data_IF_966323685308
#
_entry.id   IF_966323685308
#
_cell.length_a   1.000
_cell.length_b   1.000
_cell.length_c   1.000
_cell.angle_alpha   90.00
_cell.angle_beta   90.00
_cell.angle_gamma   90.00
#
_symmetry.space_group_name_H-M   'P 1'
#
loop_
_entity.id
_entity.type
_entity.pdbx_description
1 polymer ?
#
# COMPACT_ATOMS: atom_id res chain seq x y z
N UNK A 1 -27.08 -7.01 0.23
CA UNK A 1 -26.00 -6.18 -0.78
C UNK A 1 -25.08 -6.54 -1.75
N UNK A 2 -25.66 -6.59 -2.41
CA UNK A 2 -24.63 -7.02 -4.40
C UNK A 2 -23.17 -6.57 -4.19
N UNK A 3 -22.13 -7.41 -4.15
CA UNK A 3 -20.87 -7.06 -3.83
C UNK A 3 -20.09 -7.24 -5.50
N UNK A 4 -19.38 -6.27 -5.91
CA UNK A 4 -18.91 -6.45 -7.03
C UNK A 4 -17.33 -7.06 -6.98
N UNK A 5 -17.32 -8.22 -7.43
CA UNK A 5 -16.12 -9.26 -7.22
C UNK A 5 -15.20 -9.03 -7.79
N UNK A 6 -15.26 -8.13 -8.94
CA UNK A 6 -13.73 -7.76 -9.49
C UNK A 6 -12.72 -6.26 -9.48
N UNK A 7 -13.50 -5.64 -8.20
CA UNK A 7 -12.93 -4.76 -7.72
C UNK A 7 -12.27 -4.66 -6.59
N UNK A 8 -11.34 -4.50 -6.64
CA UNK A 8 -10.63 -4.67 -5.04
C UNK A 8 -9.75 -3.49 -4.31
N UNK A 9 -10.31 -2.75 -3.48
CA UNK A 9 -9.76 -1.62 -3.01
C UNK A 9 -9.00 -2.10 -1.61
N UNK A 10 -7.76 -2.11 -1.29
CA UNK A 10 -6.81 -2.20 -0.09
C UNK A 10 -6.77 -0.96 0.34
N UNK A 11 -6.02 -0.48 1.26
CA UNK A 11 -5.77 0.48 2.63
C UNK A 11 -5.99 1.74 1.49
N UNK A 12 -4.95 1.87 0.75
CA UNK A 12 -4.34 3.35 0.53
C UNK A 12 -4.55 3.04 -1.52
N UNK A 13 -4.59 2.06 -2.19
CA UNK A 13 -4.18 1.57 -3.78
C UNK A 13 -6.05 0.45 -3.91
N UNK A 14 -6.38 1.13 -5.22
CA UNK A 14 -6.91 0.13 -5.93
C UNK A 14 -5.77 -1.48 -6.25
N UNK A 15 -6.06 -2.78 -6.37
CA UNK A 15 -5.32 -3.49 -6.45
C UNK A 15 -6.14 -4.21 -8.23
N UNK A 16 -5.07 -4.22 -9.27
CA UNK A 16 -5.82 -4.92 -10.73
C UNK A 16 -4.56 -5.51 -10.53
N UNK A 17 -4.88 -6.90 -11.55
CA UNK A 17 -4.04 -8.11 -11.42
C UNK A 17 -4.75 -9.04 -12.37
N UNK A 18 -3.79 -10.12 -13.09
CA UNK A 18 -4.59 -11.63 -13.47
C UNK A 18 -4.16 -12.64 -12.59
N UNK A 19 -4.62 -13.26 -12.84
CA UNK A 19 -4.80 -14.44 -11.90
C UNK A 19 -3.13 -15.67 -12.44
N UNK A 20 -2.96 -15.14 -13.28
CA UNK A 20 -1.51 -15.86 -13.70
C UNK A 20 -0.07 -15.49 -12.91
N UNK A 21 -0.39 -16.17 -11.88
CA UNK A 21 1.02 -15.04 -11.16
C UNK A 21 2.52 -16.18 -11.02
N UNK A 22 3.18 -15.79 -11.29
CA UNK A 22 4.64 -16.44 -11.61
C UNK A 22 5.58 -15.18 -10.28
N UNK A 23 6.17 -16.22 -9.43
CA UNK A 23 7.18 -15.32 -8.26
C UNK A 23 8.46 -15.56 -7.76
N UNK A 24 8.99 -15.21 -7.28
CA UNK A 24 10.50 -15.84 -7.11
C UNK A 24 10.47 -16.71 -6.15
N UNK A 25 8.97 -17.31 -5.43
CA UNK A 25 8.91 -18.13 -4.52
C UNK A 25 10.68 -17.31 -2.86
N UNK A 26 10.05 -16.94 -2.22
CA UNK A 26 10.30 -16.54 -1.52
C UNK A 26 10.02 -16.99 -0.33
N UNK A 27 10.80 -17.44 0.56
CA UNK A 27 10.28 -18.37 1.64
C UNK A 27 9.08 -17.14 2.91
N UNK A 28 9.40 -16.01 2.82
CA UNK A 28 8.37 -15.58 4.03
C UNK A 28 7.32 -14.78 2.86
N UNK A 29 7.00 -15.01 1.82
CA UNK A 29 5.88 -14.80 0.67
C UNK A 29 4.46 -15.01 0.92
N UNK A 30 3.80 -13.46 1.05
CA UNK A 30 2.37 -14.50 1.55
C UNK A 30 1.63 -14.57 0.27
N UNK A 31 2.02 -14.08 -1.22
CA UNK A 31 1.21 -14.22 -2.32
C UNK A 31 1.06 -15.75 -2.57
N UNK A 32 1.47 -16.60 -1.59
CA UNK A 32 1.14 -18.21 -2.16
C UNK A 32 0.07 -18.62 -1.18
N UNK A 33 -0.40 -17.45 0.22
CA UNK A 33 -1.39 -17.98 1.04
C UNK A 33 -2.62 -17.48 0.14
N UNK A 34 -2.82 -16.76 -0.85
CA UNK A 34 -3.92 -15.71 -1.17
C UNK A 34 -4.81 -16.94 -2.48
N UNK A 35 -6.09 -16.97 -2.34
CA UNK A 35 -7.03 -17.24 -3.36
C UNK A 35 -6.76 -16.46 -4.62
N UNK A 36 -5.83 -16.87 -5.33
CA UNK A 36 -5.74 -15.87 -6.73
C UNK A 36 -7.11 -16.02 -7.54
N UNK A 37 -7.74 -14.77 -7.45
CA UNK A 37 -8.67 -13.82 -7.96
C UNK A 37 -8.02 -12.96 -9.07
N UNK A 38 -8.55 -12.43 -10.32
CA UNK A 38 -8.46 -11.32 -11.35
C UNK A 38 -9.32 -10.40 -10.55
N UNK A 39 -8.64 -9.14 -10.62
CA UNK A 39 -9.05 -7.92 -10.53
C UNK A 39 -9.04 -7.12 -11.54
N UNK A 40 -10.01 -6.93 -12.66
CA UNK A 40 -10.11 -6.74 -13.79
C UNK A 40 -10.60 -5.69 -14.08
N UNK A 41 -11.43 -4.98 -13.52
CA UNK A 41 -11.68 -3.76 -13.44
C UNK A 41 -10.91 -2.00 -12.74
N UNK A 42 -10.89 -1.39 -14.35
CA UNK A 42 -10.20 0.09 -13.85
C UNK A 42 -11.12 0.67 -12.89
N UNK A 43 -10.64 1.73 -12.17
CA UNK A 43 -10.83 2.64 -11.59
C UNK A 43 -12.74 3.61 -12.13
N UNK A 44 -11.38 4.12 -13.57
CA UNK A 44 -12.46 5.01 -14.29
C UNK A 44 -14.07 3.82 -14.80
N UNK A 45 -13.79 2.68 -14.51
CA UNK A 45 -15.23 2.12 -15.33
C UNK A 45 -16.18 1.96 -14.07
N UNK A 46 -15.33 1.81 -12.45
CA UNK A 46 -16.72 2.09 -11.56
C UNK A 46 -17.26 3.41 -11.50
N UNK A 47 -16.40 4.70 -11.25
CA UNK A 47 -16.90 5.31 -11.09
C UNK A 47 -15.92 6.43 -12.28
N UNK A 48 -16.35 7.37 -13.16
CA UNK A 48 -15.31 8.19 -14.24
C UNK A 48 -14.52 9.64 -12.74
N UNK A 49 -15.13 9.84 -11.70
CA UNK A 49 -14.30 10.30 -10.41
C UNK A 49 -13.13 9.75 -10.22
N UNK A 50 -13.13 8.42 -10.11
CA UNK A 50 -12.09 7.54 -9.94
C UNK A 50 -10.75 7.18 -10.74
N UNK A 51 -10.87 8.37 -11.50
CA UNK A 51 -9.70 8.32 -12.67
C UNK A 51 -7.95 8.93 -12.17
N UNK A 52 -8.36 9.31 -10.65
CA UNK A 52 -7.30 9.74 -9.87
C UNK A 52 -7.05 8.54 -8.60
N UNK A 53 -7.58 7.53 -8.46
CA UNK A 53 -7.38 6.59 -7.51
C UNK A 53 -6.15 5.85 -7.95
N UNK A 54 -4.78 5.59 -6.71
CA UNK A 54 -3.98 5.38 -7.09
C UNK A 54 -4.11 3.84 -7.23
N UNK A 55 -3.51 3.59 -8.28
CA UNK A 55 -3.77 1.95 -8.71
C UNK A 55 -1.96 1.21 -8.35
N UNK A 56 -2.45 -0.30 -7.93
CA UNK A 56 -1.37 -1.21 -7.91
C UNK A 56 -1.41 -2.38 -8.68
N UNK A 57 -0.39 -2.51 -9.61
CA UNK A 57 -0.37 -3.54 -10.69
C UNK A 57 0.16 -4.58 -10.12
N UNK A 58 -0.78 -6.11 -10.12
CA UNK A 58 0.06 -6.82 -9.86
C UNK A 58 0.46 -7.36 -8.14
N UNK A 59 0.43 -6.45 -7.32
CA UNK A 59 1.10 -6.72 -6.16
C UNK A 59 0.70 -8.10 -5.36
N UNK A 60 -0.04 -8.54 -5.23
CA UNK A 60 -0.64 -9.57 -4.53
C UNK A 60 -0.76 -10.70 -5.54
N UNK A 61 -0.57 -11.07 -6.78
CA UNK A 61 -0.44 -11.84 -8.12
C UNK A 61 0.59 -12.43 -8.40
N UNK A 62 1.93 -12.25 -7.69
CA UNK A 62 3.31 -13.12 -8.03
C UNK A 62 4.46 -11.25 -8.31
N UNK A 63 4.91 -11.92 -8.80
CA UNK A 63 5.92 -10.29 -9.60
C UNK A 63 5.67 -9.93 -10.88
N UNK A 64 5.37 -8.14 -11.08
CA UNK A 64 5.03 -7.79 -12.78
C UNK A 64 5.98 -8.03 -13.89
N UNK A 65 7.16 -8.34 -13.28
CA UNK A 65 7.94 -8.15 -14.43
C UNK A 65 8.50 -9.46 -14.76
N UNK A 66 7.77 -10.59 -14.16
CA UNK A 66 7.75 -12.25 -14.21
C UNK A 66 6.32 -12.68 -15.38
N UNK A 67 5.58 -11.31 -15.38
CA UNK A 67 4.37 -11.32 -16.36
C UNK A 67 3.99 -10.39 -16.87
N UNK A 68 5.29 -9.62 -17.61
CA UNK A 68 5.33 -8.40 -18.33
C UNK A 68 4.46 -8.40 -19.34
N UNK A 69 3.68 -8.95 -20.45
CA UNK A 69 2.71 -8.69 -21.13
C UNK A 69 1.56 -8.48 -20.60
N UNK A 70 1.24 -8.95 -19.34
CA UNK A 70 -0.11 -8.68 -18.55
C UNK A 70 0.12 -7.12 -18.07
N UNK A 71 1.14 -7.20 -17.52
CA UNK A 71 1.77 -6.00 -16.70
C UNK A 71 1.49 -4.58 -17.98
N UNK A 72 2.00 -4.82 -19.01
CA UNK A 72 1.56 -4.19 -20.09
C UNK A 72 0.49 -3.50 -20.68
N UNK A 73 -0.37 -4.91 -21.26
CA UNK A 73 -1.68 -4.76 -21.18
C UNK A 73 -2.28 -3.95 -20.04
N UNK A 74 -1.76 -3.84 -18.89
CA UNK A 74 -3.02 -3.12 -17.89
C UNK A 74 -3.16 -1.50 -18.18
N UNK A 75 -1.40 -1.27 -18.43
CA UNK A 75 -0.47 0.13 -18.58
C UNK A 75 -1.21 0.24 -19.19
N UNK A 76 -1.63 -0.31 -20.87
CA UNK A 76 -2.32 0.48 -21.69
C UNK A 76 -3.70 0.63 -21.74
N UNK A 77 -4.74 -0.29 -21.11
CA UNK A 77 -6.08 0.05 -20.73
C UNK A 77 -6.00 1.23 -19.64
N UNK A 78 -5.14 1.47 -18.64
CA UNK A 78 -5.09 2.75 -17.86
C UNK A 78 -4.73 4.17 -18.76
N UNK A 79 -3.81 4.06 -19.65
CA UNK A 79 -3.47 4.66 -20.40
C UNK A 79 -4.77 5.29 -21.23
N UNK A 80 -5.51 4.29 -21.87
CA UNK A 80 -6.71 4.54 -22.46
C UNK A 80 -7.94 4.78 -22.38
N UNK A 81 -7.96 4.81 -21.07
CA UNK A 81 -8.90 5.35 -19.92
C UNK A 81 -8.26 6.57 -18.99
N UNK A 82 -7.96 7.55 -19.46
CA UNK A 82 -7.16 8.71 -19.05
C UNK A 82 -6.78 8.70 -17.91
N UNK A 83 -6.05 7.09 -16.87
CA UNK A 83 -6.35 7.52 -15.91
C UNK A 83 -5.14 8.29 -15.13
N UNK A 84 -5.52 9.12 -14.19
CA UNK A 84 -4.57 10.30 -13.68
C UNK A 84 -4.13 10.34 -12.53
N UNK A 85 -4.15 9.30 -11.76
CA UNK A 85 -3.60 8.70 -10.27
C UNK A 85 -2.30 7.83 -10.74
N UNK A 86 -1.51 7.73 -9.46
CA UNK A 86 -0.24 6.95 -9.59
C UNK A 86 -0.32 5.80 -9.50
N UNK A 87 0.21 4.93 -10.40
CA UNK A 87 0.02 3.16 -11.10
C UNK A 87 1.59 2.97 -10.16
N UNK A 88 1.42 2.28 -9.90
CA UNK A 88 2.53 1.32 -8.84
C UNK A 88 2.71 -0.07 -9.53
N UNK A 89 3.99 -0.15 -9.50
CA UNK A 89 4.53 -1.43 -9.58
C UNK A 89 5.51 -1.95 -8.99
N UNK A 90 5.45 -2.76 -8.27
CA UNK A 90 6.41 -3.54 -7.22
C UNK A 90 7.11 -4.63 -7.66
N UNK A 91 8.52 -4.60 -7.87
CA UNK A 91 9.11 -5.81 -7.98
C UNK A 91 10.65 -6.18 -7.45
N UNK A 92 10.76 -7.33 -8.25
CA UNK A 92 11.84 -8.11 -7.93
C UNK A 92 12.71 -8.47 -8.95
N UNK A 93 11.94 -8.19 -9.77
CA UNK A 93 12.04 -8.83 -11.40
C UNK A 93 13.14 -8.27 -12.15
N UNK A 94 13.41 -8.21 -13.18
CA UNK A 94 14.79 -7.60 -13.99
C UNK A 94 14.15 -6.81 -14.86
N UNK A 95 14.25 -5.54 -14.49
CA UNK A 95 13.17 -3.87 -15.31
C UNK A 95 13.74 -4.10 -16.32
N UNK A 96 15.01 -4.65 -17.18
CA UNK A 96 15.31 -4.34 -18.31
C UNK A 96 13.90 -5.31 -19.15
N UNK A 97 13.25 -6.17 -18.90
CA UNK A 97 12.07 -6.54 -19.54
C UNK A 97 11.14 -5.31 -19.61
N UNK A 98 10.66 -3.93 -19.59
CA UNK A 98 9.50 -3.45 -19.10
C UNK A 98 10.22 -2.58 -20.63
N UNK A 99 8.79 -2.45 -21.37
CA UNK A 99 9.29 -1.70 -22.65
C UNK A 99 10.09 -0.23 -22.86
N UNK A 100 11.21 -0.03 -23.54
CA UNK A 100 12.02 0.98 -22.97
C UNK A 100 11.57 2.04 -24.86
N UNK A 101 10.99 1.35 -25.18
CA UNK A 101 10.66 1.79 -26.49
C UNK A 101 9.34 2.75 -27.11
N UNK A 102 8.82 2.68 -25.82
CA UNK A 102 7.20 3.10 -25.46
C UNK A 102 7.33 4.05 -24.45
N UNK A 103 6.58 5.34 -24.44
CA UNK A 103 6.62 5.78 -22.76
C UNK A 103 4.74 6.11 -22.93
N UNK A 104 4.33 5.62 -21.51
CA UNK A 104 2.98 5.35 -21.29
C UNK A 104 3.04 6.46 -20.85
N UNK A 105 1.81 7.28 -20.98
CA UNK A 105 1.14 8.57 -20.50
C UNK A 105 0.37 8.09 -19.48
N UNK A 106 1.05 8.17 -18.41
CA UNK A 106 0.52 7.85 -17.12
C UNK A 106 1.14 7.86 -15.74
N UNK A 107 0.93 8.14 -14.77
CA UNK A 107 1.97 8.22 -13.74
C UNK A 107 2.43 7.05 -13.24
N UNK A 108 3.66 6.44 -13.60
CA UNK A 108 3.89 5.42 -13.40
C UNK A 108 4.87 5.61 -12.34
N UNK A 109 4.88 4.35 -11.21
CA UNK A 109 5.96 4.53 -9.91
C UNK A 109 6.68 2.50 -10.16
N UNK A 110 7.92 2.91 -9.85
CA UNK A 110 8.41 1.44 -9.92
C UNK A 110 9.00 1.48 -8.29
N UNK A 111 8.19 0.87 -7.68
CA UNK A 111 8.76 0.14 -5.91
C UNK A 111 9.69 -0.69 -6.32
N UNK A 112 11.28 -0.63 -5.94
CA UNK A 112 11.62 -2.02 -6.34
C UNK A 112 12.00 -2.44 -5.21
N UNK A 113 11.69 -3.72 -5.07
CA UNK A 113 11.43 -4.43 -3.81
C UNK A 113 12.97 -5.55 -3.53
N UNK A 114 13.96 -4.72 -2.46
CA UNK A 114 15.13 -5.85 -2.11
C UNK A 114 15.04 -6.54 -0.28
N UNK A 115 15.36 -7.47 0.03
CA UNK A 115 16.20 -7.87 1.38
C UNK A 115 16.98 -7.55 2.08
N UNK A 116 17.62 -6.59 1.35
CA UNK A 116 19.29 -5.70 1.39
C UNK A 116 19.94 -6.68 1.86
N UNK A 117 19.93 -7.86 1.47
CA UNK A 117 21.41 -8.64 1.35
C UNK A 117 21.20 -10.10 0.76
N UNK A 118 21.86 -10.90 -0.49
CA UNK A 118 21.71 -12.02 -0.96
C UNK A 118 21.45 -13.20 0.32
N UNK A 119 20.43 -13.64 0.30
CA UNK A 119 19.50 -14.98 1.02
C UNK A 119 19.25 -15.88 0.67
N UNK A 120 19.25 -17.04 1.28
CA UNK A 120 18.56 -17.90 0.58
C UNK A 120 16.63 -17.88 0.98
N UNK A 121 16.40 -17.07 1.43
CA UNK A 121 15.19 -16.74 1.88
C UNK A 121 14.71 -16.02 0.67
N UNK A 122 14.85 -14.74 -0.22
CA UNK A 122 14.81 -14.25 -1.35
C UNK A 122 15.21 -15.25 -2.74
N UNK A 123 14.00 -14.91 -3.24
CA UNK A 123 14.28 -15.26 -4.45
C UNK A 123 15.04 -14.27 -5.76
N UNK A 124 15.47 -12.97 -5.02
CA UNK A 124 16.21 -12.05 -5.48
C UNK A 124 17.44 -11.61 -5.45
N UNK A 125 18.60 -11.36 -6.07
CA UNK A 125 19.86 -10.92 -5.38
C UNK A 125 20.26 -9.53 -5.21
N UNK A 126 21.03 -8.80 -4.47
CA UNK A 126 21.65 -7.58 -4.44
C UNK A 126 21.93 -6.78 -5.55
N UNK A 127 22.72 -7.62 -6.44
CA UNK A 127 23.40 -7.58 -8.03
C UNK A 127 22.10 -6.97 -9.05
N UNK A 128 21.08 -8.07 -8.81
CA UNK A 128 19.49 -7.43 -9.87
C UNK A 128 19.26 -6.14 -9.11
N UNK A 129 19.06 -6.00 -7.61
CA UNK A 129 18.41 -4.76 -6.99
C UNK A 129 18.86 -3.54 -7.55
N UNK A 130 20.21 -3.54 -8.00
CA UNK A 130 21.21 -2.70 -8.07
C UNK A 130 21.45 -2.18 -9.22
N UNK A 131 21.13 -2.99 -10.17
CA UNK A 131 20.79 -3.26 -11.62
C UNK A 131 19.78 -2.36 -12.00
N UNK A 132 18.24 -2.95 -11.52
CA UNK A 132 17.15 -2.14 -11.57
C UNK A 132 17.38 -1.16 -11.31
N UNK A 133 17.90 -0.04 -9.98
CA UNK A 133 17.94 1.02 -9.58
C UNK A 133 18.61 1.79 -10.77
N UNK A 134 19.54 1.50 -11.52
CA UNK A 134 20.59 2.08 -12.27
C UNK A 134 19.75 2.21 -13.83
N UNK A 135 18.75 1.03 -13.94
CA UNK A 135 17.60 1.00 -14.99
C UNK A 135 16.56 1.90 -14.82
N UNK A 136 16.01 2.15 -13.51
CA UNK A 136 14.91 2.92 -13.01
C UNK A 136 15.49 4.11 -13.71
N UNK A 137 16.49 4.37 -13.10
CA UNK A 137 17.02 6.13 -13.15
C UNK A 137 17.22 6.69 -14.58
N UNK A 138 17.54 5.75 -15.18
CA UNK A 138 17.26 5.70 -17.02
C UNK A 138 16.01 5.91 -17.52
N UNK A 139 14.80 5.54 -16.58
CA UNK A 139 13.70 5.82 -17.38
C UNK A 139 12.69 6.89 -16.93
N UNK A 140 12.12 7.52 -17.64
CA UNK A 140 10.99 8.86 -17.09
C UNK A 140 10.42 8.78 -16.59
N UNK A 141 9.83 7.55 -15.79
CA UNK A 141 9.01 7.55 -14.39
C UNK A 141 9.17 7.69 -13.07
N UNK A 142 8.82 7.78 -11.83
CA UNK A 142 9.39 7.79 -10.18
C UNK A 142 9.63 6.14 -9.87
N UNK A 143 10.45 6.44 -9.05
CA UNK A 143 11.28 5.03 -8.72
C UNK A 143 11.60 5.30 -7.07
N UNK A 144 11.48 3.74 -6.09
CA UNK A 144 11.99 4.13 -4.95
C UNK A 144 12.02 2.63 -4.56
N UNK A 145 12.86 2.79 -3.54
CA UNK A 145 12.78 1.77 -2.56
C UNK A 145 12.05 1.01 -2.00
N UNK A 146 11.84 -0.52 -1.71
CA UNK A 146 10.80 -1.30 -0.96
C UNK A 146 11.92 -2.16 -0.08
N UNK A 147 12.61 -1.74 0.66
CA UNK A 147 13.10 -2.64 1.77
C UNK A 147 12.33 -3.40 2.62
N UNK A 148 11.55 -4.64 2.40
CA UNK A 148 10.97 -5.36 2.76
C UNK A 148 10.94 -7.12 2.52
N UNK A 149 10.71 -7.80 3.65
CA UNK A 149 10.32 -7.49 4.92
C UNK A 149 11.88 -7.75 5.28
N UNK A 150 11.61 -6.50 6.45
CA UNK A 150 12.83 -6.74 7.88
C UNK A 150 12.53 -7.58 8.72
N UNK A 151 13.57 -8.79 9.15
CA UNK A 151 13.60 -9.82 9.47
C UNK A 151 14.53 -10.06 10.60
N UNK A 152 13.95 -10.22 11.93
CA UNK A 152 14.98 -9.91 12.88
C UNK A 152 15.61 -11.27 13.04
N UNK A 153 17.41 -11.10 13.47
CA UNK A 153 18.47 -11.61 13.16
C UNK A 153 18.88 -12.17 11.54
N UNK A 154 18.54 -11.68 10.26
CA UNK A 154 18.67 -11.87 8.90
C UNK A 154 19.01 -10.87 8.40
N UNK A 155 18.45 -9.72 8.38
CA UNK A 155 18.91 -8.45 7.27
C UNK A 155 18.08 -7.18 8.23
N UNK A 156 18.43 -7.28 9.51
CA UNK A 156 18.33 -5.81 10.63
C UNK A 156 19.84 -5.91 11.37
N UNK A 157 20.95 -5.81 10.26
CA UNK A 157 22.44 -5.35 10.54
C UNK A 157 22.19 -4.15 10.26
N UNK A 158 23.18 -3.18 10.93
CA UNK A 158 23.69 -2.29 10.24
C UNK A 158 24.27 -1.60 8.69
N UNK A 159 25.45 -2.64 8.87
CA UNK A 159 25.84 -2.92 7.69
C UNK A 159 24.54 -3.15 5.95
N UNK A 160 23.69 -3.91 6.60
CA UNK A 160 22.84 -4.18 5.58
C UNK A 160 21.54 -2.72 5.46
N UNK A 161 21.17 -2.08 6.36
CA UNK A 161 20.92 -0.87 6.28
C UNK A 161 21.78 0.10 5.89
N UNK A 162 23.34 0.03 6.35
CA UNK A 162 23.71 1.05 5.13
C UNK A 162 24.04 0.99 4.33
N UNK A 163 23.83 -0.05 3.35
CA UNK A 163 24.02 -0.18 1.66
C UNK A 163 22.64 0.09 1.44
N UNK A 164 21.67 -0.44 1.97
CA UNK A 164 20.25 -0.11 1.35
C UNK A 164 20.08 1.61 0.90
N UNK A 165 20.28 1.92 2.35
CA UNK A 165 20.62 3.69 2.27
C UNK A 165 21.68 4.17 1.61
N UNK A 166 22.87 4.12 1.40
CA UNK A 166 23.57 4.43 0.30
C UNK A 166 23.41 4.29 -0.99
N UNK A 167 22.52 3.09 -1.26
CA UNK A 167 21.88 2.98 -2.93
C UNK A 167 20.81 3.82 -3.14
N UNK A 168 19.63 4.23 -1.63
CA UNK A 168 19.23 5.02 -2.15
C UNK A 168 19.26 6.34 -2.43
N UNK A 169 21.05 7.03 -1.36
CA UNK A 169 21.18 8.27 -1.36
C UNK A 169 21.64 8.08 -2.63
N UNK A 170 22.68 7.19 -3.32
CA UNK A 170 23.05 7.82 -4.86
C UNK A 170 21.86 7.86 -5.94
N UNK A 171 21.15 6.83 -5.97
CA UNK A 171 19.69 7.60 -6.50
C UNK A 171 18.68 8.45 -5.81
N UNK A 172 19.07 9.11 -5.09
CA UNK A 172 18.17 10.35 -4.56
C UNK A 172 16.64 9.93 -4.70
N UNK A 173 16.59 9.04 -4.07
CA UNK A 173 15.49 8.55 -4.02
C UNK A 173 14.72 7.93 -2.39
N UNK A 174 13.40 7.91 -2.32
CA UNK A 174 12.75 7.39 -0.74
C UNK A 174 13.02 5.67 -0.61
N UNK A 175 12.74 5.72 0.56
CA UNK A 175 12.70 4.05 1.12
C UNK A 175 11.69 3.95 2.08
N UNK A 176 11.12 2.84 0.87
CA UNK A 176 9.58 1.83 1.80
C UNK A 176 10.04 0.80 2.85
N UNK A 177 9.47 1.30 3.70
CA UNK A 177 10.31 -0.05 4.48
C UNK A 177 9.07 -1.00 5.43
N UNK A 178 8.69 -1.83 5.79
CA UNK A 178 8.16 -2.84 6.48
C UNK A 178 8.87 -4.16 7.19
N UNK A 179 8.40 -4.54 8.81
CA UNK A 179 8.94 -6.07 9.03
C UNK A 179 7.71 -6.63 8.62
N UNK A 180 8.08 -8.03 8.43
CA UNK A 180 7.57 -9.41 8.32
C UNK A 180 6.62 -9.41 8.97
N UNK A 181 5.40 -9.75 7.71
CA UNK A 181 3.28 -9.99 8.71
C UNK A 181 3.52 -11.59 8.46
N UNK A 182 3.17 -12.29 9.44
CA UNK A 182 3.11 -13.64 9.38
C UNK A 182 1.62 -14.14 9.18
N UNK A 183 0.71 -15.08 8.48
CA UNK A 183 -0.13 -15.56 8.47
C UNK A 183 -0.05 -17.14 8.84
N UNK A 184 -1.23 -17.60 9.43
CA UNK A 184 -1.02 -19.15 9.48
C UNK A 184 -1.00 -19.92 8.66
N UNK A 185 -0.82 -19.70 7.39
CA UNK A 185 -0.32 -20.56 6.24
C UNK A 185 0.62 -20.14 5.95
N UNK A 186 1.31 -19.06 6.00
CA UNK A 186 2.95 -18.69 6.41
C UNK A 186 3.21 -19.60 7.10
N UNK A 187 3.02 -19.46 8.21
CA UNK A 187 3.60 -20.44 9.65
C UNK A 187 3.67 -21.63 9.50
N UNK A 188 3.10 -22.39 8.70
CA UNK A 188 2.44 -23.40 8.36
C UNK A 188 3.90 -23.86 7.83
N UNK A 189 3.94 -23.73 6.45
CA UNK A 189 4.77 -23.44 5.42
C UNK A 189 5.78 -23.05 5.62
N UNK A 190 6.54 -22.34 6.71
CA UNK A 190 7.83 -22.55 7.09
C UNK A 190 8.33 -23.27 7.95
N UNK A 191 7.19 -24.23 8.95
CA UNK A 191 7.02 -25.42 9.50
C UNK A 191 8.15 -26.20 8.51
N UNK A 192 6.79 -26.99 7.71
CA UNK A 192 7.25 -27.84 6.63
C UNK A 192 8.43 -27.34 5.49
N UNK A 193 9.10 -26.10 5.60
CA UNK A 193 10.45 -26.02 4.97
C UNK A 193 11.55 -26.43 6.29
N UNK A 194 11.14 -26.01 7.27
CA UNK A 194 12.12 -26.43 8.67
C UNK A 194 12.58 -25.09 8.75
N UNK A 195 12.04 -23.72 8.40
CA UNK A 195 12.70 -22.41 8.72
C UNK A 195 11.96 -21.56 9.72
N UNK A 196 12.57 -21.28 10.60
CA UNK A 196 12.29 -20.52 11.65
C UNK A 196 12.32 -19.18 11.56
N UNK A 197 12.02 -18.52 11.57
CA UNK A 197 11.62 -16.82 11.94
C UNK A 197 11.67 -16.35 13.27
N UNK A 198 12.05 -16.03 13.57
CA UNK A 198 11.88 -15.13 15.08
C UNK A 198 11.32 -13.42 15.19
N UNK A 199 10.02 -13.70 15.93
CA UNK A 199 9.54 -12.12 16.31
C UNK A 199 10.57 -11.17 17.10
N UNK A 200 10.69 -10.07 16.81
CA UNK A 200 11.75 -9.00 17.90
C UNK A 200 10.84 -8.87 19.12
N UNK A 201 11.58 -9.12 20.09
CA UNK A 201 11.52 -9.06 21.63
C UNK A 201 10.60 -8.49 22.42
N UNK A 202 9.24 -8.88 22.74
CA UNK A 202 8.53 -8.21 23.43
C UNK A 202 7.33 -8.61 22.41
N UNK A 203 7.45 -9.01 21.37
CA UNK A 203 6.29 -9.14 20.48
C UNK A 203 6.10 -10.50 19.62
N UNK A 204 4.75 -9.88 19.11
CA UNK A 204 4.70 -11.72 18.22
C UNK A 204 3.95 -11.55 17.14
N UNK A 205 4.34 -12.22 16.23
CA UNK A 205 4.15 -12.31 14.89
C UNK A 205 2.39 -12.10 14.62
N UNK A 206 2.06 -11.33 13.84
CA UNK A 206 0.86 -11.33 13.78
C UNK A 206 0.27 -10.11 12.16
N UNK A 207 -0.80 -9.71 12.21
CA UNK A 207 -0.82 -8.77 11.09
C UNK A 207 -0.31 -7.72 11.03
N UNK A 208 0.31 -6.82 11.48
CA UNK A 208 0.96 -5.75 11.71
C UNK A 208 3.02 -6.37 11.51
N UNK A 209 2.49 -5.52 10.81
CA UNK A 209 4.40 -5.50 9.61
C UNK A 209 5.10 -4.90 11.00
N UNK A 210 6.01 -5.71 11.90
CA UNK A 210 6.10 -4.76 12.84
C UNK A 210 8.01 -5.05 12.98
N UNK A 211 8.75 -3.72 13.04
CA UNK A 211 9.90 -3.62 13.02
C UNK A 211 10.34 -3.28 14.34
N UNK A 212 11.22 -3.75 15.62
CA UNK A 212 11.72 -3.53 16.71
C UNK A 212 11.95 -1.91 16.38
N UNK A 213 11.94 -1.94 17.95
CA UNK A 213 11.45 -0.55 18.13
C UNK A 213 13.29 0.25 17.85
N UNK A 214 14.47 -0.26 18.53
CA UNK A 214 15.50 -0.13 18.73
C UNK A 214 16.32 0.45 17.19
N UNK A 215 15.76 -1.37 16.39
CA UNK A 215 16.39 -1.60 14.95
C UNK A 215 15.77 -0.59 13.95
N UNK A 216 14.60 0.26 13.82
CA UNK A 216 13.75 0.76 13.41
C UNK A 216 14.69 2.12 13.49
N UNK A 217 14.57 2.47 15.13
CA UNK A 217 15.13 3.91 15.14
C UNK A 217 16.90 3.86 15.11
N UNK A 218 17.58 2.98 14.64
CA UNK A 218 18.98 2.97 14.14
C UNK A 218 18.64 2.71 12.27
N UNK A 219 17.59 2.02 11.75
CA UNK A 219 17.64 2.53 10.35
C UNK A 219 17.51 3.92 9.94
N UNK A 220 16.59 4.48 10.76
CA UNK A 220 16.35 5.35 10.21
C UNK A 220 17.29 6.74 10.53
N UNK A 221 18.24 6.47 11.89
CA UNK A 221 19.12 7.46 12.20
C UNK A 221 20.41 7.31 10.96
N UNK A 222 20.26 6.12 10.34
CA UNK A 222 21.42 5.75 8.72
C UNK A 222 20.50 6.43 8.09
N UNK A 223 19.94 6.45 7.62
CA UNK A 223 18.74 6.77 6.38
C UNK A 223 18.94 8.68 6.74
N UNK A 224 18.48 9.19 7.26
CA UNK A 224 18.92 10.49 7.72
C UNK A 224 19.96 10.63 8.00
N UNK A 225 21.38 10.50 8.13
CA UNK A 225 22.72 10.68 8.05
C UNK A 225 23.05 10.66 6.27
N UNK A 226 22.07 9.86 6.08
CA UNK A 226 22.32 9.99 3.94
C UNK A 226 21.77 11.22 3.43
N UNK A 227 20.87 11.79 4.02
CA UNK A 227 19.27 12.50 3.35
C UNK A 227 18.54 11.98 2.62
N UNK A 228 18.39 10.44 3.38
CA UNK A 228 17.26 9.33 2.90
C UNK A 228 16.00 9.46 3.16
N UNK A 229 14.88 9.95 2.53
CA UNK A 229 13.70 10.06 2.96
C UNK A 229 13.04 8.49 3.26
N UNK A 230 12.62 8.36 4.62
CA UNK A 230 12.32 7.38 4.92
C UNK A 230 10.69 6.77 5.42
N UNK A 231 9.83 5.77 4.90
CA UNK A 231 8.22 5.95 5.34
C UNK A 231 8.53 4.64 5.57
N UNK A 232 6.93 4.10 6.54
CA UNK A 232 6.80 2.61 7.51
C UNK A 232 5.79 2.68 6.29
N UNK A 233 4.87 3.21 5.17
CA UNK A 233 4.34 2.84 4.56
C UNK A 233 4.61 3.18 2.86
N UNK A 234 4.24 2.30 1.90
CA UNK A 234 4.59 2.52 1.05
C UNK A 234 3.89 3.95 0.31
N UNK A 235 2.38 3.54 0.64
CA UNK A 235 1.06 4.69 0.13
C UNK A 235 1.92 6.48 0.88
N UNK A 236 2.89 5.91 1.53
CA UNK A 236 3.26 7.79 2.13
C UNK A 236 4.11 7.87 1.24
N UNK A 237 5.15 6.78 1.09
CA UNK A 237 6.36 7.01 0.13
C UNK A 237 6.01 7.55 -1.12
N UNK A 238 4.51 6.91 -1.94
CA UNK A 238 4.22 7.50 -3.35
C UNK A 238 3.66 8.68 -3.09
N UNK A 239 2.60 9.12 -1.62
CA UNK A 239 2.77 10.43 -2.08
C UNK A 239 3.41 11.65 -1.59
N UNK A 240 4.33 11.00 -0.97
CA UNK A 240 5.60 12.22 -1.50
C UNK A 240 6.59 11.90 -2.35
N UNK A 241 6.42 11.64 -2.98
CA UNK A 241 7.29 11.08 -4.33
C UNK A 241 6.46 11.84 -5.67
N UNK A 242 5.07 11.22 -5.47
CA UNK A 242 4.62 12.28 -6.30
C UNK A 242 3.61 13.44 -5.89
N UNK A 243 4.31 13.88 -4.76
CA UNK A 243 3.81 15.21 -4.09
C UNK A 243 2.26 15.22 -4.51
N UNK A 244 1.31 14.46 -3.95
CA UNK A 244 0.09 14.34 -4.18
C UNK A 244 -0.39 15.29 -3.17
N UNK A 245 -1.48 15.95 -3.82
CA UNK A 245 -2.43 17.10 -2.88
C UNK A 245 -2.67 16.60 -1.41
N UNK A 246 -3.51 15.31 -1.80
CA UNK A 246 -3.69 14.51 -0.88
C UNK A 246 -3.73 13.20 -0.45
N UNK A 247 -2.63 12.83 0.88
CA UNK A 247 -2.46 11.89 1.47
C UNK A 247 -2.82 10.87 1.27
N UNK A 248 -3.46 9.54 0.74
CA UNK A 248 -4.37 8.38 1.06
C UNK A 248 -4.38 7.77 2.51
N UNK A 249 -3.28 8.09 3.04
CA UNK A 249 -2.83 7.50 4.17
C UNK A 249 -3.26 8.94 5.43
N UNK A 250 -3.38 10.01 5.26
CA UNK A 250 -3.42 11.28 5.90
C UNK A 250 -4.89 10.71 7.09
N UNK A 251 -5.58 10.26 6.80
CA UNK A 251 -6.67 9.96 7.85
C UNK A 251 -6.22 8.94 8.80
N UNK A 252 -4.86 8.45 8.76
CA UNK A 252 -4.18 7.24 9.47
C UNK A 252 -3.06 8.06 10.24
N UNK A 253 -2.96 9.53 10.00
CA UNK A 253 -1.84 10.44 10.52
C UNK A 253 -1.69 10.51 12.13
N UNK A 254 -1.32 10.05 12.72
CA UNK A 254 -0.42 9.91 14.50
C UNK A 254 0.50 10.41 14.87
N UNK A 255 0.25 11.78 15.52
CA UNK A 255 1.77 12.59 15.20
C UNK A 255 2.59 11.98 16.52
N UNK A 256 1.72 11.12 17.44
CA UNK A 256 3.00 10.49 18.61
C UNK A 256 3.49 9.06 18.13
N UNK A 257 3.07 8.91 16.85
CA UNK A 257 3.65 7.55 16.17
C UNK A 257 4.73 7.93 15.60
N UNK A 258 5.82 6.94 16.33
CA UNK A 258 7.50 6.82 15.86
C UNK A 258 7.00 6.41 14.74
N UNK A 259 7.90 7.40 13.38
CA UNK A 259 7.56 7.64 12.19
C UNK A 259 6.65 8.06 11.29
N UNK A 260 5.43 8.65 12.14
CA UNK A 260 4.60 9.76 11.66
C UNK A 260 5.32 10.86 12.06
N UNK A 261 5.80 11.31 13.75
CA UNK A 261 6.23 12.41 14.02
C UNK A 261 7.56 13.16 13.38
N UNK A 262 8.58 12.15 12.78
CA UNK A 262 10.22 12.47 12.08
C UNK A 262 9.28 12.07 10.29
N UNK A 263 7.88 12.18 9.77
CA UNK A 263 7.40 11.88 8.29
C UNK A 263 8.02 13.62 7.31
N UNK A 264 8.48 13.09 6.56
CA UNK A 264 8.65 14.50 5.77
C UNK A 264 6.80 14.73 5.00
N UNK A 265 5.82 13.84 5.39
CA UNK A 265 4.48 14.59 5.07
C UNK A 265 3.95 14.59 5.96
N UNK A 266 4.44 15.14 7.62
CA UNK A 266 3.80 15.47 8.59
C UNK A 266 2.84 16.47 8.49
N UNK A 267 3.18 17.60 8.08
CA UNK A 267 2.87 18.82 7.88
C UNK A 267 1.74 18.70 7.08
N UNK A 268 1.39 18.14 5.92
CA UNK A 268 0.36 17.56 4.95
C UNK A 268 -0.88 16.91 5.48
N UNK A 269 0.12 16.06 6.41
CA UNK A 269 -1.04 15.08 6.86
C UNK A 269 -1.57 15.99 7.68
N UNK A 270 -1.12 16.49 9.33
CA UNK A 270 -1.63 17.42 9.94
C UNK A 270 -2.78 18.30 9.49
N UNK A 271 -2.30 18.84 8.08
CA UNK A 271 -3.17 20.11 7.62
C UNK A 271 -4.64 19.34 6.56
N UNK A 272 -4.78 18.21 6.23
CA UNK A 272 -5.26 17.60 5.54
C UNK A 272 -6.61 17.22 6.60
N UNK A 273 -6.11 16.25 8.12
CA UNK A 273 -6.89 16.16 9.09
C UNK A 273 -7.76 17.46 9.21
N UNK A 274 -7.03 18.67 9.64
CA UNK A 274 -7.53 19.35 10.07
C UNK A 274 -8.72 20.82 9.17
N UNK A 275 -8.16 20.96 7.77
CA UNK A 275 -9.10 21.42 6.18
C UNK A 275 -9.88 20.44 5.60
N UNK A 276 -10.76 19.57 6.21
CA UNK A 276 -11.77 18.70 6.06
C UNK A 276 -13.34 19.24 6.56
N UNK A 277 -13.48 20.77 5.44
CA UNK A 277 -15.15 20.58 6.18
C UNK A 277 -16.32 20.17 5.23
N UNK A 278 -17.47 20.43 5.98
CA UNK A 278 -18.46 19.31 5.63
C UNK A 278 -18.78 19.75 3.74
N UNK A 279 -18.68 20.85 3.69
CA UNK A 279 -19.29 20.86 2.21
C UNK A 279 -18.31 21.16 1.04
N UNK A 280 -17.05 20.33 1.43
CA UNK A 280 -16.79 19.80 -0.11
C UNK A 280 -16.47 18.27 -0.19
N UNK A 281 -17.15 17.53 -0.11
CA UNK A 281 -16.97 16.67 -0.35
C UNK A 281 -16.90 16.72 -1.80
N UNK A 282 -15.52 16.15 -2.53
CA UNK A 282 -15.09 15.97 -3.92
C UNK A 282 -16.31 15.54 -4.94
N UNK A 283 -16.32 14.29 -4.59
CA UNK A 283 -17.26 12.88 -5.32
C UNK A 283 -18.35 12.38 -4.18
N UNK A 284 -19.61 12.28 -5.07
CA UNK A 284 -21.26 11.82 -4.67
C UNK A 284 -20.79 10.44 -3.94
N UNK A 285 -21.08 10.53 -2.83
CA UNK A 285 -21.13 9.03 -2.37
C UNK A 285 -22.35 8.63 -2.61
N UNK A 286 -22.47 7.15 -3.14
CA UNK A 286 -23.64 6.65 -3.52
C UNK A 286 -24.38 6.04 -2.36
N UNK A 287 -24.17 6.50 -1.40
CA UNK A 287 -25.20 6.01 -0.28
C UNK A 287 -25.99 7.34 0.09
N UNK A 288 -27.14 7.16 1.07
CA UNK A 288 -27.21 7.75 1.90
C UNK A 288 -26.73 8.16 3.07
N UNK A 289 -26.50 9.49 3.70
CA UNK A 289 -25.57 9.82 4.59
C UNK A 289 -25.37 10.63 5.53
N UNK A 290 -25.45 10.87 6.76
CA UNK A 290 -25.34 12.16 7.09
C UNK A 290 -23.97 12.57 7.93
N UNK A 291 -23.38 14.25 7.91
CA UNK A 291 -22.19 14.34 8.76
C UNK A 291 -22.70 14.67 10.34
N UNK A 292 -21.87 14.20 11.15
CA UNK A 292 -22.31 15.10 12.52
C UNK A 292 -20.58 15.01 12.83
N UNK A 293 -20.45 16.43 13.88
CA UNK A 293 -19.29 16.24 14.12
C UNK A 293 -19.41 15.61 15.53
N UNK A 294 -18.29 15.26 16.25
CA UNK A 294 -18.71 13.90 17.00
C UNK A 294 -17.47 14.85 17.83
N UNK A 295 -16.83 14.49 19.41
CA UNK A 295 -16.13 14.48 20.16
C UNK A 295 -16.19 13.43 20.69
N UNK A 296 -14.91 12.93 20.75
CA UNK A 296 -14.93 11.55 22.01
C UNK A 296 -15.51 10.13 21.34
N UNK A 297 -15.79 10.03 20.44
CA UNK A 297 -16.50 8.84 19.53
C UNK A 297 -15.41 7.45 19.37
N UNK A 298 -16.08 6.57 19.45
CA UNK A 298 -15.50 5.18 19.09
C UNK A 298 -15.78 4.69 17.88
N UNK A 299 -14.49 4.69 16.73
CA UNK A 299 -14.36 4.58 15.77
C UNK A 299 -15.78 3.33 15.17
N UNK A 300 -16.37 3.06 13.84
CA UNK A 300 -17.21 2.18 13.93
C UNK A 300 -16.98 0.51 13.59
N UNK A 301 -15.70 0.70 13.50
CA UNK A 301 -14.44 -0.50 12.80
C UNK A 301 -14.12 -0.96 14.41
N UNK A 302 -14.22 -0.47 15.43
CA UNK A 302 -13.72 -0.67 16.69
C UNK A 302 -15.22 -1.33 17.53
N UNK A 303 -16.35 -1.19 17.15
CA UNK A 303 -17.46 -1.27 18.00
C UNK A 303 -17.68 -2.49 17.17
N UNK A 304 -17.78 -3.07 16.16
CA UNK A 304 -17.84 -4.60 15.70
C UNK A 304 -16.71 -5.14 15.88
N UNK A 305 -15.53 -5.61 16.38
CA UNK A 305 -14.72 -6.29 16.48
C UNK A 305 -13.54 -6.32 15.47
N UNK A 306 -13.72 -5.44 14.35
CA UNK A 306 -13.04 -5.86 12.82
C UNK A 306 -11.80 -4.96 13.13
N UNK A 307 -11.56 -3.88 14.31
CA UNK A 307 -10.61 -3.19 14.71
C UNK A 307 -9.87 -4.14 15.90
N UNK A 308 -9.26 -5.59 15.25
CA UNK A 308 -8.43 -6.44 16.00
C UNK A 308 -6.80 -5.98 17.11
N UNK A 309 -7.12 -4.61 17.10
CA UNK A 309 -6.09 -4.27 17.84
C UNK A 309 -6.38 -2.24 18.14
N UNK A 310 -7.23 -2.26 18.86
CA UNK A 310 -7.69 -0.78 19.71
C UNK A 310 -6.46 -0.47 20.63
N UNK A 311 -5.91 0.53 19.95
CA UNK A 311 -4.93 1.29 20.27
C UNK A 311 -6.10 2.60 21.02
N UNK A 312 -5.30 3.18 22.12
CA UNK A 312 -6.46 4.36 22.43
C UNK A 312 -6.92 5.41 21.82
N UNK A 313 -6.21 5.60 20.44
CA UNK A 313 -6.34 6.45 19.11
C UNK A 313 -7.77 6.00 18.30
N UNK A 314 -8.05 4.88 18.50
CA UNK A 314 -9.46 4.20 17.45
C UNK A 314 -11.00 4.61 18.75
N UNK A 315 -10.56 4.43 20.57
CA UNK A 315 -11.52 5.00 21.13
C UNK A 315 -12.33 6.69 21.55
N UNK A 316 -11.19 7.47 20.93
CA UNK A 316 -10.96 8.93 21.21
C UNK A 316 -10.88 9.55 19.43
N UNK A 317 -11.72 9.29 19.01
CA UNK A 317 -11.84 10.05 17.55
C UNK A 317 -12.49 11.23 17.98
N UNK A 318 -11.99 12.29 17.37
CA UNK A 318 -12.64 13.86 17.48
C UNK A 318 -12.57 14.13 16.49
N UNK A 319 -13.81 14.73 15.27
CA UNK A 319 -13.90 15.10 14.28
C UNK A 319 -15.15 15.34 13.51
N UNK A 320 -15.33 14.91 12.23
CA UNK A 320 -16.55 14.84 11.04
C UNK A 320 -16.98 13.00 11.15
N UNK A 321 -17.99 12.85 11.32
CA UNK A 321 -18.22 11.36 10.99
C UNK A 321 -19.53 11.12 9.92
N UNK A 322 -19.39 10.48 8.52
CA UNK A 322 -20.26 10.48 7.54
C UNK A 322 -20.91 8.94 8.51
N UNK A 323 -22.16 9.40 8.70
CA UNK A 323 -23.14 8.12 9.17
C UNK A 323 -24.24 7.62 8.30
N UNK A 324 -24.18 6.18 7.97
CA UNK A 324 -24.66 5.98 7.12
C UNK A 324 -25.64 4.50 7.59
N UNK A 325 -26.91 4.69 7.32
CA UNK A 325 -27.83 3.39 8.02
C UNK A 325 -27.77 2.10 7.15
N UNK A 326 -27.60 2.74 5.76
CA UNK A 326 -27.30 1.13 5.27
C UNK A 326 -26.01 0.22 5.69
N UNK A 327 -25.95 -1.42 5.18
CA UNK A 327 -25.00 -2.15 5.53
C UNK A 327 -23.82 -2.14 4.00
N UNK A 328 -22.64 -2.00 4.74
CA UNK A 328 -21.51 -1.51 3.67
C UNK A 328 -20.61 -3.00 3.57
N UNK A 329 -19.70 -2.52 3.05
CA UNK A 329 -18.80 -3.64 3.09
C UNK A 329 -17.62 -2.99 3.16
N UNK A 330 -16.20 -3.68 3.89
CA UNK A 330 -15.33 -2.68 4.82
C UNK A 330 -14.69 -2.29 3.11
N UNK A 331 -15.00 -2.42 1.88
CA UNK A 331 -14.16 -1.87 1.08
C UNK A 331 -14.87 -0.86 0.72
N UNK A 332 -16.33 -0.57 0.93
CA UNK A 332 -17.05 0.36 1.10
C UNK A 332 -16.63 1.67 1.85
N UNK A 333 -16.62 1.22 3.31
CA UNK A 333 -15.86 2.35 3.94
C UNK A 333 -14.65 2.56 3.95
N UNK A 334 -13.35 2.09 3.09
CA UNK A 334 -12.17 2.06 2.74
C UNK A 334 -12.49 3.22 1.55
N UNK A 335 -13.11 3.12 0.69
CA UNK A 335 -13.20 4.16 -0.68
C UNK A 335 -13.64 5.34 0.36
N UNK A 336 -14.88 5.31 0.95
CA UNK A 336 -15.53 6.59 1.46
C UNK A 336 -14.22 7.29 2.51
N UNK A 337 -13.80 6.42 3.20
CA UNK A 337 -12.76 7.32 3.99
C UNK A 337 -11.47 7.91 3.09
N UNK A 338 -11.29 7.10 2.04
CA UNK A 338 -9.97 8.08 1.13
C UNK A 338 -10.48 9.20 0.27
N UNK A 339 -12.28 8.94 0.11
CA UNK A 339 -12.76 10.28 -0.40
C UNK A 339 -12.98 11.21 0.22
N UNK A 340 -13.25 11.52 1.32
CA UNK A 340 -13.81 12.50 2.61
C UNK A 340 -12.95 12.12 3.62
N UNK A 341 -12.12 11.56 3.75
CA UNK A 341 -10.84 12.07 5.20
C UNK A 341 -11.46 11.30 6.47
N UNK A 342 -13.32 11.30 5.91
CA UNK A 342 -13.85 10.90 7.40
C UNK A 342 -13.93 10.02 7.82
N UNK A 343 -14.04 9.71 9.50
CA UNK A 343 -14.52 8.45 9.88
C UNK A 343 -16.10 8.07 9.46
N UNK A 344 -16.22 6.73 9.52
CA UNK A 344 -17.58 6.32 8.86
C UNK A 344 -18.43 5.50 10.15
N UNK A 345 -19.31 5.60 10.71
CA UNK A 345 -20.12 5.02 11.17
C UNK A 345 -21.65 4.41 10.30
N UNK A 346 -21.65 2.92 10.23
CA UNK A 346 -22.01 1.93 9.47
C UNK A 346 -21.99 0.43 9.99
N UNK A 347 -23.33 -0.06 9.65
CA UNK A 347 -22.92 -1.26 9.58
C UNK A 347 -22.50 -1.83 8.72
N UNK A 348 -21.09 -3.08 8.70
CA UNK A 348 -20.53 -3.42 7.67
C UNK A 348 -20.16 -4.93 7.98
N UNK A 349 -19.88 -5.97 6.81
CA UNK A 349 -20.10 -6.95 6.46
C UNK A 349 -18.40 -7.23 5.96
N UNK A 350 -17.80 -7.95 6.12
CA UNK A 350 -15.57 -7.79 6.11
C UNK A 350 -16.13 -8.76 4.33
N UNK A 351 -15.75 -7.58 3.64
CA UNK A 351 -15.29 -8.31 1.89
C UNK A 351 -14.24 -7.05 1.35
N UNK A 352 -13.89 -8.33 0.85
CA UNK A 352 -12.67 -7.07 -0.29
C UNK A 352 -13.12 -6.55 -1.22
N UNK A 353 -14.61 -6.65 -1.30
CA UNK A 353 -14.97 -6.08 -3.29
C UNK A 353 -16.00 -5.03 -2.41
N UNK A 354 -16.10 -4.07 -3.18
CA UNK A 354 -17.21 -3.10 -2.75
C UNK A 354 -19.03 -3.48 -3.67
N UNK A 355 -19.37 -2.18 -3.20
CA UNK A 355 -20.95 -2.81 -3.81
C UNK A 355 -21.05 -2.53 -5.09
N UNK A 356 -21.82 -2.87 -5.75
CA UNK A 356 -22.10 -2.69 -6.90
C UNK A 356 -22.53 -0.65 -7.07
N UNK A 357 -22.80 0.15 -6.11
CA UNK A 357 -23.64 1.07 -5.88
C UNK A 357 -22.53 2.05 -6.25
N UNK A 358 -21.10 1.97 -5.84
CA UNK A 358 -19.62 2.36 -6.74
C UNK A 358 -19.73 2.70 -8.35
N UNK A 359 -20.72 1.41 -9.03
CA UNK A 359 -20.65 1.33 -10.54
C UNK A 359 -21.42 1.69 -11.04
N UNK A 360 -21.16 3.20 -11.97
CA UNK A 360 -22.27 3.73 -12.75
C UNK A 360 -22.62 3.02 -14.07
N UNK A 361 -24.43 2.89 -14.51
CA UNK A 361 -25.07 1.88 -14.98
C UNK A 361 -24.22 2.04 -16.76
N UNK A 362 -23.49 2.80 -16.99
CA UNK A 362 -22.65 3.03 -17.85
C UNK A 362 -21.26 1.95 -17.92
N UNK A 363 -20.80 1.63 -16.88
CA UNK A 363 -19.87 0.68 -16.73
C UNK A 363 -19.95 -0.59 -17.51
N UNK A 364 -19.73 -0.88 -18.86
CA UNK A 364 -19.57 -1.73 -19.41
C UNK A 364 -18.18 -2.54 -19.14
N UNK A 365 -18.65 -4.01 -18.18
CA UNK A 365 -17.74 -4.62 -17.79
C UNK A 365 -17.37 -5.41 -18.96
N UNK A 366 -16.50 -5.83 -19.54
CA UNK A 366 -15.79 -6.74 -19.97
C UNK A 366 -15.18 -7.82 -19.58
#
# INVERSE_FOLDING_TARGET
MTEYKDAYFGKSFMMIGSTLSKCYNCSYCRANDSIRKSYSVLPSEMNPAFKNIPVAVNIFYGDPMLQIDNTVEILEKLEANEHTGPVIIITKGDLRKFPTDRKFNIDLHFGLSTFGCDSPYDGSTMKRFENNMDVASQLSYHYSVEFRPIINGINDSEDIFRRVAEIAAKHKTGIGYCGLQMSDNLKQRLADDHIEFKPYDGHKFGLKKYVGRDVDKEFRTICHSLDVPVFKKTSCLIAWKHNLDRDPNAHYYRPNEVGCGECPLKERCSQFKSSLSAEQLPISIPFDYEIEEKTNHECGLFKLGVCKFPSADCRNISGKLIKIDEELTTTDVRLIKWLTGYTVDAKFVESPYCSEKWITKNSKIF
#
